data_IF_007757853652
#
_entry.id   IF_007757853652
#
_cell.length_a   1.000
_cell.length_b   1.000
_cell.length_c   1.000
_cell.angle_alpha   90.00
_cell.angle_beta   90.00
_cell.angle_gamma   90.00
#
_symmetry.space_group_name_H-M   'P 1'
#
loop_
_entity.id
_entity.type
_entity.pdbx_description
1 polymer ?
#
# COMPACT_ATOMS: atom_id res chain seq x y z
N UNK A 1 -9.07 -22.35 -85.09
CA UNK A 1 -9.53 -24.01 -84.99
C UNK A 1 -9.86 -24.19 -83.62
N UNK A 2 -10.51 -24.93 -83.09
CA UNK A 2 -11.62 -25.04 -81.92
C UNK A 2 -10.69 -25.91 -80.56
N UNK A 3 -11.25 -25.57 -79.37
CA UNK A 3 -10.74 -25.79 -78.10
C UNK A 3 -11.45 -25.35 -77.08
N UNK A 4 -12.90 -25.16 -76.93
CA UNK A 4 -13.62 -24.92 -75.61
C UNK A 4 -13.26 -26.15 -74.89
N UNK A 5 -12.86 -25.93 -73.60
CA UNK A 5 -12.56 -27.31 -72.61
C UNK A 5 -13.70 -26.76 -71.78
N UNK A 6 -14.56 -27.55 -71.50
CA UNK A 6 -15.76 -27.48 -70.87
C UNK A 6 -15.54 -27.73 -69.52
N UNK A 7 -14.93 -27.41 -68.38
CA UNK A 7 -14.84 -27.43 -66.45
C UNK A 7 -16.26 -28.46 -66.19
N UNK A 8 -16.61 -29.34 -65.47
CA UNK A 8 -17.91 -29.83 -65.03
C UNK A 8 -18.53 -29.42 -64.18
N UNK A 9 -19.75 -29.20 -64.48
CA UNK A 9 -20.33 -28.41 -62.95
C UNK A 9 -20.41 -29.29 -61.35
N UNK A 10 -19.43 -30.18 -61.09
CA UNK A 10 -19.47 -30.63 -59.84
C UNK A 10 -18.65 -30.15 -58.83
N UNK A 11 -17.91 -29.18 -59.30
CA UNK A 11 -17.01 -28.16 -58.10
C UNK A 11 -17.69 -26.87 -57.13
N UNK A 12 -18.49 -26.76 -57.40
CA UNK A 12 -19.06 -25.65 -56.71
C UNK A 12 -20.10 -25.68 -55.61
N UNK A 13 -20.16 -26.72 -55.02
CA UNK A 13 -20.57 -27.23 -53.77
C UNK A 13 -19.23 -27.46 -52.63
N UNK A 14 -18.45 -27.85 -53.01
CA UNK A 14 -17.12 -28.43 -52.58
C UNK A 14 -16.34 -26.74 -52.03
N UNK A 15 -16.60 -26.05 -52.80
CA UNK A 15 -15.81 -24.64 -52.52
C UNK A 15 -16.33 -23.77 -51.65
N UNK A 16 -17.57 -23.57 -51.59
CA UNK A 16 -18.44 -22.51 -50.44
C UNK A 16 -18.37 -23.67 -49.07
N UNK A 17 -18.66 -24.61 -49.12
CA UNK A 17 -18.39 -25.44 -47.90
C UNK A 17 -16.84 -25.53 -47.36
N UNK A 18 -16.08 -25.02 -48.16
CA UNK A 18 -14.41 -24.94 -47.39
C UNK A 18 -14.30 -23.51 -46.88
N UNK A 19 -15.11 -23.03 -47.69
CA UNK A 19 -15.25 -21.21 -46.87
C UNK A 19 -15.64 -21.34 -45.97
N UNK A 20 -16.09 -21.76 -45.62
CA UNK A 20 -17.27 -21.42 -44.47
C UNK A 20 -16.61 -22.22 -43.52
N UNK A 21 -16.03 -22.92 -43.48
CA UNK A 21 -15.14 -24.30 -42.50
C UNK A 21 -13.71 -23.43 -41.98
N UNK A 22 -13.06 -22.20 -42.84
CA UNK A 22 -12.22 -21.79 -42.82
C UNK A 22 -12.29 -20.78 -42.31
N UNK A 23 -14.08 -20.12 -41.95
CA UNK A 23 -13.95 -18.70 -40.91
C UNK A 23 -14.43 -19.82 -39.71
N UNK A 24 -14.68 -20.74 -39.21
CA UNK A 24 -15.09 -21.35 -37.97
C UNK A 24 -13.70 -21.44 -37.36
N UNK A 25 -12.99 -21.95 -37.98
CA UNK A 25 -11.24 -21.90 -37.62
C UNK A 25 -10.46 -21.17 -37.52
N UNK A 26 -10.84 -19.69 -37.56
CA UNK A 26 -10.78 -18.14 -37.33
C UNK A 26 -11.20 -17.89 -36.03
N UNK A 27 -11.62 -18.60 -35.13
CA UNK A 27 -12.42 -18.05 -33.95
C UNK A 27 -11.88 -19.35 -32.89
N UNK A 28 -10.00 -19.52 -33.10
CA UNK A 28 -9.57 -20.10 -31.69
C UNK A 28 -9.43 -18.63 -31.29
N UNK A 29 -8.92 -18.80 -29.66
CA UNK A 29 -8.71 -18.23 -28.80
C UNK A 29 -7.64 -17.05 -29.18
N UNK A 30 -8.16 -15.41 -29.01
CA UNK A 30 -6.63 -14.81 -29.03
C UNK A 30 -5.95 -14.82 -27.49
N UNK A 31 -5.73 -15.88 -27.11
CA UNK A 31 -4.93 -15.51 -25.94
C UNK A 31 -3.03 -16.42 -26.82
N UNK A 32 -2.87 -15.40 -27.69
CA UNK A 32 -1.28 -15.52 -27.59
C UNK A 32 -0.76 -14.97 -26.50
N UNK A 33 0.24 -15.55 -25.55
CA UNK A 33 0.98 -15.05 -24.54
C UNK A 33 1.68 -14.40 -25.24
N UNK A 34 1.91 -12.48 -24.58
CA UNK A 34 2.59 -11.86 -24.95
C UNK A 34 3.85 -12.52 -25.25
N UNK A 35 4.49 -12.13 -26.38
CA UNK A 35 5.72 -12.98 -27.04
C UNK A 35 7.14 -12.76 -25.88
N UNK A 36 7.06 -14.04 -25.49
CA UNK A 36 8.11 -13.98 -24.18
C UNK A 36 9.93 -12.94 -24.07
N UNK A 37 9.67 -12.38 -23.09
CA UNK A 37 10.43 -11.03 -23.11
C UNK A 37 11.75 -12.20 -23.52
N UNK A 38 12.73 -11.73 -23.93
CA UNK A 38 13.71 -12.62 -24.19
C UNK A 38 15.02 -12.59 -23.28
N UNK A 39 15.16 -13.51 -22.64
CA UNK A 39 15.88 -13.72 -21.05
C UNK A 39 15.34 -13.77 -19.88
N UNK A 40 15.78 -14.35 -19.05
CA UNK A 40 15.54 -14.11 -17.48
C UNK A 40 15.11 -12.81 -17.35
N UNK A 41 14.16 -12.16 -16.55
CA UNK A 41 13.75 -10.67 -16.49
C UNK A 41 14.82 -10.86 -14.76
N UNK A 42 15.51 -9.51 -15.12
CA UNK A 42 15.86 -9.45 -13.77
C UNK A 42 15.41 -9.32 -12.49
N UNK A 43 16.00 -9.20 -11.33
CA UNK A 43 15.16 -9.16 -9.87
C UNK A 43 15.18 -8.04 -10.21
N UNK A 44 14.01 -7.33 -10.25
CA UNK A 44 14.54 -5.34 -9.81
C UNK A 44 13.44 -4.91 -8.71
N UNK A 45 13.84 -3.98 -7.84
CA UNK A 45 12.80 -3.83 -6.61
C UNK A 45 12.02 -4.75 -5.75
N UNK A 46 12.03 -3.98 -4.46
CA UNK A 46 10.89 -4.70 -3.84
C UNK A 46 9.78 -3.41 -3.44
N UNK A 47 8.43 -3.72 -3.10
CA UNK A 47 7.40 -2.88 -2.64
C UNK A 47 7.46 -3.48 -1.64
N UNK A 48 6.88 -2.48 -0.45
CA UNK A 48 6.45 -2.70 0.95
C UNK A 48 5.47 -2.06 1.29
N UNK A 49 4.48 -2.50 1.58
CA UNK A 49 2.93 -2.08 2.04
C UNK A 49 3.96 -1.00 3.16
N UNK A 50 3.10 0.71 2.95
CA UNK A 50 3.36 1.32 4.35
C UNK A 50 2.11 1.27 4.60
N UNK A 51 2.37 1.85 6.45
CA UNK A 51 1.35 2.07 7.24
C UNK A 51 0.68 0.86 7.76
N UNK A 52 1.88 0.28 8.23
CA UNK A 52 1.35 -1.38 9.10
C UNK A 52 2.54 -1.60 9.25
N UNK A 53 2.60 -2.63 10.33
CA UNK A 53 3.94 -3.31 11.16
C UNK A 53 3.86 -4.81 10.70
N UNK A 54 2.71 -4.91 10.06
CA UNK A 54 2.51 -6.43 9.17
C UNK A 54 2.42 -6.13 7.56
N UNK A 55 3.55 -5.87 6.79
CA UNK A 55 3.22 -5.14 5.41
C UNK A 55 3.06 -6.47 4.33
N UNK A 56 2.15 -5.98 2.84
CA UNK A 56 2.57 -6.80 2.29
C UNK A 56 3.44 -6.52 1.33
N UNK A 57 4.71 -7.30 0.54
CA UNK A 57 5.83 -7.62 0.27
C UNK A 57 5.55 -8.06 -1.31
N UNK A 58 6.02 -6.93 -2.38
CA UNK A 58 5.96 -7.44 -4.04
C UNK A 58 7.51 -7.19 -4.20
N UNK A 59 7.19 -8.21 -5.35
CA UNK A 59 9.04 -7.61 -6.07
C UNK A 59 8.42 -7.94 -7.60
N UNK A 60 9.70 -7.37 -8.56
CA UNK A 60 9.08 -7.83 -10.13
C UNK A 60 10.75 -8.39 -10.14
N UNK A 61 10.75 -9.07 -11.21
CA UNK A 61 11.65 -10.61 -11.62
C UNK A 61 10.97 -11.77 -11.50
N UNK A 62 10.00 -12.41 -10.93
CA UNK A 62 9.34 -13.84 -11.24
C UNK A 62 9.04 -14.19 -9.80
N UNK A 63 9.08 -15.62 -9.46
CA UNK A 63 9.01 -16.33 -8.40
C UNK A 63 9.89 -16.60 -8.06
N UNK A 64 10.32 -16.89 -6.61
CA UNK A 64 11.68 -16.86 -5.85
C UNK A 64 11.18 -17.99 -4.86
N UNK A 65 12.29 -18.71 -4.13
CA UNK A 65 12.65 -20.06 -3.58
C UNK A 65 12.63 -19.39 -2.15
N UNK A 66 13.24 -17.96 -2.16
CA UNK A 66 13.38 -17.81 -0.65
C UNK A 66 13.25 -15.93 -0.61
N UNK A 67 12.64 -15.82 0.80
CA UNK A 67 11.95 -14.40 1.23
C UNK A 67 12.45 -14.56 2.48
N UNK A 68 13.20 -13.31 2.53
CA UNK A 68 14.07 -13.09 4.22
C UNK A 68 13.83 -11.48 4.33
N UNK A 69 13.96 -11.26 5.65
CA UNK A 69 13.99 -9.91 6.55
C UNK A 69 14.53 -9.77 7.32
N UNK A 70 15.66 -9.03 7.56
CA UNK A 70 16.63 -8.66 8.50
C UNK A 70 16.41 -7.26 9.34
N UNK A 71 16.37 -7.56 10.70
CA UNK A 71 16.83 -6.06 11.22
C UNK A 71 17.67 -5.42 10.92
N UNK A 72 17.83 -3.89 10.45
CA UNK A 72 19.05 -2.85 9.89
C UNK A 72 19.66 -3.42 7.98
N UNK A 73 20.56 -2.30 7.89
CA UNK A 73 20.58 -2.70 6.71
C UNK A 73 21.37 -3.61 6.03
N UNK A 74 21.86 -5.22 6.79
CA UNK A 74 22.17 -5.73 6.10
C UNK A 74 21.18 -6.75 5.70
N UNK A 75 21.28 -7.99 4.96
CA UNK A 75 20.65 -8.79 4.23
C UNK A 75 21.95 -9.81 4.50
N UNK A 76 21.19 -11.17 5.46
CA UNK A 76 22.04 -11.98 5.95
C UNK A 76 21.70 -13.44 6.27
N UNK A 77 21.85 -14.41 6.41
CA UNK A 77 21.76 -15.74 7.19
C UNK A 77 21.96 -15.44 8.44
N UNK A 78 21.41 -14.95 9.72
CA UNK A 78 22.28 -14.89 10.97
C UNK A 78 21.34 -14.46 11.75
N UNK A 79 21.60 -13.97 13.23
CA UNK A 79 21.09 -13.66 14.41
C UNK A 79 20.03 -12.39 14.23
N UNK A 80 20.11 -11.58 12.97
CA UNK A 80 19.37 -10.38 12.75
C UNK A 80 17.66 -10.54 11.87
N UNK A 81 18.18 -11.55 11.31
CA UNK A 81 16.70 -12.59 10.51
C UNK A 81 15.53 -12.05 11.84
N UNK A 82 14.91 -11.39 11.09
CA UNK A 82 13.19 -11.45 11.96
C UNK A 82 12.24 -12.34 11.28
N UNK A 83 12.23 -12.77 9.81
CA UNK A 83 12.08 -13.89 8.95
C UNK A 83 12.38 -13.73 7.91
N UNK A 84 12.64 -15.67 7.40
CA UNK A 84 12.92 -16.12 6.75
C UNK A 84 11.93 -17.36 6.08
N UNK A 85 11.52 -16.89 4.74
CA UNK A 85 10.66 -18.48 4.20
C UNK A 85 11.15 -18.73 2.76
N UNK A 86 11.30 -19.93 2.59
CA UNK A 86 11.84 -20.72 1.78
C UNK A 86 10.78 -22.04 1.08
N UNK A 87 10.36 -21.93 -0.17
CA UNK A 87 10.13 -22.85 -0.72
C UNK A 87 10.86 -23.25 -2.16
N UNK A 88 11.61 -24.81 -2.59
CA UNK A 88 12.03 -25.51 -3.97
C UNK A 88 11.43 -24.66 -4.58
N UNK A 89 11.99 -25.04 -5.80
CA UNK A 89 11.84 -24.47 -7.52
C UNK A 89 11.23 -23.00 -7.58
N UNK A 90 11.75 -22.08 -6.55
CA UNK A 90 10.72 -20.76 -7.20
C UNK A 90 9.41 -20.51 -6.66
N UNK A 91 9.08 -21.89 -5.54
CA UNK A 91 7.75 -21.47 -5.57
C UNK A 91 6.73 -20.50 -4.74
N UNK A 92 7.85 -19.37 -4.27
CA UNK A 92 6.74 -18.52 -3.84
C UNK A 92 6.77 -17.44 -4.39
N UNK A 93 5.15 -17.32 -4.34
CA UNK A 93 4.60 -15.92 -5.07
C UNK A 93 4.26 -14.92 -4.37
N UNK A 94 4.70 -13.98 -5.18
CA UNK A 94 3.61 -12.44 -4.94
C UNK A 94 2.20 -11.73 -4.88
N UNK A 95 1.87 -11.03 -3.99
CA UNK A 95 1.82 -10.93 -2.96
C UNK A 95 2.12 -11.82 -1.45
N UNK A 96 3.27 -11.20 -1.05
CA UNK A 96 3.36 -12.30 0.70
C UNK A 96 3.62 -10.92 1.84
N UNK A 97 2.49 -11.65 2.54
CA UNK A 97 1.92 -10.77 3.75
C UNK A 97 3.38 -11.02 5.21
N UNK A 98 3.54 -10.35 5.50
CA UNK A 98 4.19 -10.38 6.42
C UNK A 98 4.23 -11.30 7.59
N UNK A 99 5.09 -12.60 8.03
CA UNK A 99 4.26 -13.56 9.31
C UNK A 99 3.50 -14.56 8.77
N UNK A 100 3.45 -14.16 7.47
CA UNK A 100 1.74 -15.36 7.15
C UNK A 100 2.73 -16.74 5.47
N UNK A 101 3.20 -17.53 6.45
CA UNK A 101 4.07 -18.82 5.26
C UNK A 101 3.02 -19.04 4.20
N UNK A 102 2.89 -19.21 2.77
CA UNK A 102 2.87 -19.41 1.87
C UNK A 102 2.38 -20.97 1.96
N UNK A 103 1.32 -21.75 1.44
CA UNK A 103 1.23 -22.97 0.95
C UNK A 103 2.54 -23.50 0.28
N UNK A 104 3.32 -24.96 0.97
CA UNK A 104 4.47 -24.97 0.29
C UNK A 104 5.55 -24.34 0.79
N UNK A 105 5.82 -23.14 1.50
CA UNK A 105 7.00 -22.84 1.75
C UNK A 105 7.10 -23.66 3.91
N UNK A 106 8.24 -22.99 4.17
CA UNK A 106 8.84 -23.76 5.54
C UNK A 106 9.46 -21.97 5.66
N UNK A 107 9.11 -21.68 7.20
CA UNK A 107 9.98 -21.30 7.37
C UNK A 107 11.63 -21.30 8.65
N UNK A 108 12.32 -21.01 8.00
CA UNK A 108 13.77 -20.97 8.28
C UNK A 108 14.11 -20.54 9.41
N UNK A 109 13.43 -19.32 9.82
CA UNK A 109 13.71 -18.35 11.03
C UNK A 109 15.25 -18.85 11.98
N UNK A 110 14.42 -19.42 12.81
CA UNK A 110 15.31 -20.35 13.83
C UNK A 110 16.24 -21.42 13.41
N UNK A 111 16.44 -21.82 12.01
CA UNK A 111 17.85 -22.74 11.30
C UNK A 111 19.10 -21.71 11.49
N UNK A 112 18.80 -20.20 11.02
CA UNK A 112 19.97 -19.64 10.69
C UNK A 112 20.07 -18.64 12.03
N UNK A 113 19.42 -18.74 12.95
CA UNK A 113 19.80 -17.80 14.81
C UNK A 113 19.01 -16.59 14.88
N UNK A 114 18.06 -16.46 13.40
CA UNK A 114 17.09 -15.55 13.86
C UNK A 114 15.82 -15.72 14.90
N UNK A 115 15.23 -14.66 15.36
CA UNK A 115 14.32 -14.46 15.96
C UNK A 115 12.72 -14.17 15.10
N UNK A 116 11.91 -14.91 14.86
CA UNK A 116 11.00 -14.07 14.25
C UNK A 116 9.72 -13.32 15.16
N UNK A 117 9.51 -12.29 14.76
CA UNK A 117 9.02 -11.28 15.42
C UNK A 117 7.34 -11.56 14.77
N UNK A 118 6.40 -11.17 16.16
CA UNK A 118 4.86 -11.08 15.17
C UNK A 118 4.44 -10.31 14.49
N UNK A 119 4.87 -8.83 14.57
CA UNK A 119 4.83 -8.39 14.02
C UNK A 119 6.42 -7.19 13.85
N UNK A 120 6.39 -6.22 12.76
CA UNK A 120 7.60 -5.30 12.62
C UNK A 120 7.85 -4.31 13.67
N UNK A 121 8.88 -3.92 14.32
CA UNK A 121 8.36 -2.42 14.99
C UNK A 121 9.12 -1.54 14.12
N UNK A 122 8.16 -0.40 14.36
CA UNK A 122 8.39 0.85 14.51
C UNK A 122 9.65 1.74 14.64
N UNK A 123 10.34 2.13 13.64
CA UNK A 123 10.44 3.66 13.74
C UNK A 123 12.57 2.65 13.50
N UNK A 124 12.19 1.39 13.35
CA UNK A 124 13.11 0.27 12.97
C UNK A 124 13.19 0.29 11.17
N UNK A 125 14.61 0.46 10.97
CA UNK A 125 15.01 -0.49 9.22
C UNK A 125 15.45 -1.79 9.41
N UNK A 126 14.81 -2.02 8.11
CA UNK A 126 14.95 -3.49 7.52
C UNK A 126 15.88 -3.52 6.31
N UNK A 127 16.06 -4.89 5.89
CA UNK A 127 16.73 -5.16 4.48
C UNK A 127 15.92 -6.03 4.41
N UNK A 128 14.58 -5.97 3.27
CA UNK A 128 13.90 -7.12 2.65
C UNK A 128 14.52 -7.72 1.56
N UNK A 129 14.45 -8.84 1.10
CA UNK A 129 15.62 -9.76 0.05
C UNK A 129 14.65 -10.80 -0.36
N UNK A 130 15.00 -11.17 -2.16
CA UNK A 130 14.54 -12.44 -1.98
C UNK A 130 15.63 -12.71 -3.28
N UNK A 131 15.44 -14.26 -3.08
CA UNK A 131 16.36 -15.12 -3.83
C UNK A 131 15.61 -16.13 -4.67
N UNK A 132 16.19 -16.40 -6.22
CA UNK A 132 15.94 -17.51 -6.64
C UNK A 132 16.71 -18.58 -6.34
N UNK A 133 16.11 -19.97 -6.58
CA UNK A 133 16.79 -21.49 -6.29
C UNK A 133 17.98 -21.79 -6.94
N UNK A 134 18.62 -21.19 -7.59
CA UNK A 134 19.93 -21.54 -8.26
C UNK A 134 21.38 -20.78 -7.34
N UNK A 135 20.53 -19.45 -6.88
CA UNK A 135 21.47 -18.41 -5.56
C UNK A 135 21.18 -19.52 -4.21
N UNK A 136 20.07 -20.10 -3.86
CA UNK A 136 20.34 -20.49 -2.39
C UNK A 136 20.47 -21.65 -2.64
N UNK A 137 20.54 -22.47 -3.33
CA UNK A 137 21.48 -23.93 -3.42
C UNK A 137 23.34 -23.37 -2.78
N UNK A 138 23.75 -22.47 -3.54
CA UNK A 138 25.16 -21.75 -2.35
C UNK A 138 24.86 -21.50 -1.53
N UNK A 139 23.75 -20.32 -1.20
CA UNK A 139 23.87 -19.82 0.09
C UNK A 139 23.53 -20.25 1.45
N UNK A 140 22.58 -20.99 1.17
CA UNK A 140 22.19 -21.90 2.14
C UNK A 140 22.89 -22.49 3.12
N UNK A 141 24.68 -23.13 2.74
CA UNK A 141 25.56 -23.13 3.34
C UNK A 141 26.25 -21.98 3.79
N UNK A 142 25.67 -20.72 3.94
CA UNK A 142 27.16 -19.80 3.76
C UNK A 142 26.60 -18.68 4.91
N UNK A 143 26.02 -19.65 6.24
CA UNK A 143 26.16 -19.01 7.27
C UNK A 143 26.66 -17.55 7.88
N UNK A 144 26.06 -16.39 8.55
CA UNK A 144 26.41 -15.40 8.82
C UNK A 144 27.58 -14.46 8.22
N UNK A 145 27.45 -14.99 6.68
CA UNK A 145 27.72 -13.77 5.40
C UNK A 145 26.86 -12.89 5.17
N UNK A 146 27.45 -11.47 4.52
CA UNK A 146 26.40 -10.43 3.94
C UNK A 146 26.20 -10.90 2.82
N UNK A 147 24.29 -11.10 2.49
CA UNK A 147 24.04 -10.88 0.89
C UNK A 147 24.19 -9.28 0.11
N UNK A 148 25.03 -9.36 -1.47
CA UNK A 148 25.11 -7.91 -1.72
C UNK A 148 24.17 -8.50 -3.06
N UNK A 149 23.94 -7.44 -3.90
CA UNK A 149 23.76 -7.39 -5.45
C UNK A 149 24.93 -7.29 -6.03
N UNK A 150 24.97 -8.05 -7.04
CA UNK A 150 26.70 -7.70 -7.61
C UNK A 150 26.24 -7.12 -9.20
N UNK A 151 26.28 -5.74 -9.12
CA UNK A 151 26.05 -5.27 -10.28
C UNK A 151 26.92 -5.26 -11.69
N UNK A 152 28.23 -6.12 -11.34
CA UNK A 152 29.44 -6.38 -12.39
C UNK A 152 28.75 -6.71 -13.64
N UNK A 153 29.03 -6.17 -14.81
CA UNK A 153 28.44 -7.10 -15.94
C UNK A 153 28.97 -8.49 -16.53
N UNK A 154 29.99 -8.76 -15.88
CA UNK A 154 30.83 -10.15 -16.10
C UNK A 154 30.66 -10.92 -15.11
N UNK A 155 29.81 -10.73 -13.36
CA UNK A 155 29.93 -11.26 -12.58
C UNK A 155 29.17 -12.83 -12.97
N UNK A 156 29.68 -13.84 -11.92
CA UNK A 156 29.48 -15.32 -11.79
C UNK A 156 27.53 -14.85 -11.01
N UNK A 157 26.98 -16.53 -10.81
CA UNK A 157 26.07 -16.12 -10.56
C UNK A 157 26.11 -16.00 -9.03
N UNK A 158 26.74 -16.44 -8.48
CA UNK A 158 26.88 -16.52 -6.34
C UNK A 158 28.76 -16.38 -6.76
N UNK A 159 29.04 -15.58 -5.98
CA UNK A 159 30.62 -15.42 -5.87
C UNK A 159 30.75 -14.73 -3.59
N UNK A 160 31.75 -15.59 -3.24
CA UNK A 160 32.18 -14.84 -2.28
C UNK A 160 32.98 -14.29 -2.02
N UNK A 161 33.46 -13.35 -1.45
CA UNK A 161 34.95 -12.17 -1.36
C UNK A 161 34.47 -12.42 0.49
N UNK A 162 35.69 -12.63 1.27
CA UNK A 162 35.53 -12.59 2.31
C UNK A 162 34.13 -12.55 3.33
N UNK A 163 33.33 -11.85 4.07
CA UNK A 163 32.47 -11.43 4.33
C UNK A 163 31.39 -11.54 3.64
N UNK A 164 31.44 -11.48 2.55
CA UNK A 164 30.27 -11.26 1.29
C UNK A 164 29.96 -11.96 0.79
N UNK A 165 28.59 -12.29 0.01
CA UNK A 165 28.07 -13.22 -0.79
C UNK A 165 27.27 -12.35 -1.58
N UNK A 166 28.44 -12.14 -3.43
CA UNK A 166 27.57 -11.39 -4.38
C UNK A 166 26.73 -12.34 -4.75
N UNK A 167 25.98 -11.93 -5.22
CA UNK A 167 24.43 -12.27 -6.22
C UNK A 167 24.26 -12.05 -7.16
N UNK A 168 24.07 -12.27 -8.19
CA UNK A 168 23.97 -11.76 -9.61
C UNK A 168 22.32 -10.95 -9.80
N UNK A 169 21.91 -10.01 -10.39
CA UNK A 169 20.62 -9.43 -10.18
C UNK A 169 19.64 -10.05 -10.95
N UNK A 170 20.05 -12.02 -12.01
CA UNK A 170 19.18 -12.34 -12.21
C UNK A 170 18.13 -12.98 -10.76
N UNK A 171 19.01 -13.38 -10.00
CA UNK A 171 18.96 -14.06 -8.79
C UNK A 171 18.12 -13.51 -7.33
N UNK A 172 18.95 -12.31 -7.55
CA UNK A 172 18.67 -11.69 -5.66
C UNK A 172 18.26 -10.18 -6.23
N UNK A 173 17.30 -9.87 -5.23
CA UNK A 173 17.32 -8.42 -5.04
C UNK A 173 17.32 -7.98 -3.39
N UNK A 174 17.49 -6.86 -3.35
CA UNK A 174 17.33 -6.24 -1.45
C UNK A 174 16.75 -4.75 -1.64
N UNK A 175 16.29 -4.91 -0.48
CA UNK A 175 15.85 -3.28 -0.29
C UNK A 175 15.90 -2.77 1.19
N UNK A 176 16.45 -1.99 1.69
CA UNK A 176 16.53 -1.01 2.66
C UNK A 176 15.50 -0.42 2.74
N UNK A 177 14.37 -0.78 3.84
CA UNK A 177 13.03 0.21 4.04
C UNK A 177 12.78 0.18 5.57
N UNK A 178 11.96 1.68 5.83
CA UNK A 178 11.87 1.70 7.53
C UNK A 178 10.62 1.64 7.99
N UNK A 179 10.23 0.46 8.82
CA UNK A 179 8.84 0.57 9.24
C UNK A 179 8.60 1.92 9.81
N UNK A 180 7.30 2.36 8.96
CA UNK A 180 6.96 3.76 9.37
C UNK A 180 5.35 3.62 9.60
N UNK A 181 4.91 3.46 10.91
CA UNK A 181 3.29 3.40 10.83
C UNK A 181 2.84 4.82 11.57
N UNK A 182 3.38 5.52 12.07
CA UNK A 182 2.67 5.96 12.70
C UNK A 182 3.32 7.49 13.06
N UNK A 183 2.49 8.78 13.23
CA UNK A 183 3.01 10.41 13.24
C UNK A 183 3.19 10.27 14.17
N UNK A 184 3.50 11.14 15.13
CA UNK A 184 3.65 12.04 16.11
C UNK A 184 3.06 12.92 16.29
N UNK A 185 1.94 13.78 16.89
CA UNK A 185 1.21 14.78 16.84
C UNK A 185 2.34 15.73 17.82
N UNK A 186 2.13 16.83 17.72
CA UNK A 186 3.13 17.94 18.32
C UNK A 186 2.40 19.31 18.07
N UNK A 187 2.54 20.26 18.66
CA UNK A 187 2.24 21.62 18.83
C UNK A 187 0.57 21.97 18.50
N UNK A 188 -0.41 21.72 19.04
CA UNK A 188 -1.99 20.94 18.96
C UNK A 188 -2.02 22.64 19.66
N UNK A 189 -2.64 23.27 18.38
CA UNK A 189 -3.09 24.94 18.56
C UNK A 189 -4.27 25.08 18.94
N UNK A 190 -5.94 24.74 19.64
CA UNK A 190 -7.04 24.33 19.42
C UNK A 190 -7.45 26.14 19.13
N UNK A 191 -8.09 26.75 18.32
CA UNK A 191 -8.80 28.03 18.21
C UNK A 191 -10.39 27.96 17.45
N UNK A 192 -11.28 28.79 17.87
CA UNK A 192 -12.29 29.06 17.51
C UNK A 192 -13.34 29.14 18.36
N UNK A 193 -14.54 29.21 18.40
CA UNK A 193 -15.55 29.43 19.85
C UNK A 193 -16.56 28.49 20.27
N UNK A 194 -16.68 27.45 19.46
CA UNK A 194 -17.54 26.10 19.31
C UNK A 194 -16.92 25.14 20.79
N UNK A 195 -15.64 24.93 20.49
CA UNK A 195 -14.93 24.01 21.60
C UNK A 195 -13.45 24.24 21.39
N UNK A 196 -12.83 23.10 22.40
CA UNK A 196 -11.38 22.95 22.10
C UNK A 196 -11.02 21.63 21.42
N UNK A 197 -10.54 21.31 20.40
CA UNK A 197 -9.95 20.31 20.27
C UNK A 197 -8.62 19.80 20.62
N UNK A 198 -8.72 18.55 20.40
CA UNK A 198 -7.53 18.04 21.02
C UNK A 198 -7.03 16.93 20.03
N UNK A 199 -6.11 16.89 19.49
CA UNK A 199 -5.34 15.76 18.76
C UNK A 199 -4.20 14.99 19.15
N UNK A 200 -4.66 13.67 19.40
CA UNK A 200 -3.35 12.63 19.40
C UNK A 200 -3.05 11.75 18.82
N UNK A 201 -1.94 11.26 18.77
CA UNK A 201 -1.20 10.10 18.34
C UNK A 201 -2.58 8.75 18.55
N UNK A 202 -2.31 7.75 17.41
CA UNK A 202 -2.92 6.57 17.69
C UNK A 202 -1.70 5.16 18.31
N UNK A 203 -2.02 4.27 18.22
CA UNK A 203 -1.00 3.25 18.96
C UNK A 203 -0.71 2.28 17.82
N UNK A 204 -1.45 2.31 16.47
CA UNK A 204 -1.32 1.38 15.85
C UNK A 204 -1.78 2.16 14.48
N UNK A 205 -1.70 2.91 14.28
CA UNK A 205 -1.92 3.42 13.00
C UNK A 205 -1.61 5.26 12.50
N UNK A 206 -1.18 5.70 11.58
CA UNK A 206 -1.06 7.15 10.99
C UNK A 206 -1.94 8.14 11.40
N UNK A 207 -3.13 7.41 11.80
CA UNK A 207 -4.48 8.59 11.84
C UNK A 207 -4.70 9.13 13.28
N UNK A 208 -4.55 10.27 13.38
CA UNK A 208 -4.43 10.90 14.45
C UNK A 208 -6.12 10.49 14.99
N UNK A 209 -6.07 10.70 16.31
CA UNK A 209 -6.87 10.38 17.21
C UNK A 209 -7.92 12.38 17.59
N UNK A 210 -9.33 12.50 17.03
CA UNK A 210 -9.49 13.69 17.50
C UNK A 210 -11.30 13.46 18.33
N UNK A 211 -10.38 14.53 19.68
CA UNK A 211 -11.25 14.98 20.35
C UNK A 211 -12.00 16.60 20.54
N UNK A 212 -12.94 16.68 21.31
CA UNK A 212 -13.28 17.64 21.38
C UNK A 212 -14.04 18.21 22.80
N UNK A 213 -14.31 19.26 23.25
CA UNK A 213 -15.10 19.76 24.42
C UNK A 213 -15.40 21.09 23.93
N UNK A 214 -17.27 20.96 24.01
CA UNK A 214 -17.99 22.59 23.97
C UNK A 214 -17.76 23.33 24.71
N UNK A 215 -17.35 24.85 24.65
CA UNK A 215 -17.01 25.75 24.89
C UNK A 215 -17.92 26.83 24.98
N UNK A 216 -18.71 27.30 23.54
CA UNK A 216 -19.67 27.84 23.11
C UNK A 216 -21.13 27.72 24.34
N UNK A 217 -21.34 29.54 24.81
CA UNK A 217 -22.04 29.31 25.46
C UNK A 217 -23.45 29.36 24.95
N UNK A 218 -24.31 28.50 25.32
CA UNK A 218 -25.94 28.29 24.84
C UNK A 218 -26.19 26.74 23.43
N UNK A 219 -24.53 26.30 23.22
CA UNK A 219 -24.44 25.08 22.98
C UNK A 219 -24.24 24.29 23.44
N UNK A 220 -25.39 23.15 23.90
CA UNK A 220 -25.34 21.72 24.77
C UNK A 220 -24.87 20.51 23.81
N UNK A 221 -25.24 20.41 22.45
CA UNK A 221 -24.95 19.33 22.11
C UNK A 221 -23.29 19.07 21.58
N UNK A 222 -23.11 18.01 22.07
CA UNK A 222 -21.72 17.34 21.89
C UNK A 222 -21.27 16.93 20.41
N UNK A 223 -22.35 16.19 19.86
CA UNK A 223 -21.69 15.81 18.73
C UNK A 223 -22.13 17.23 17.63
N UNK A 224 -21.11 16.34 16.33
CA UNK A 224 -20.64 17.52 15.23
C UNK A 224 -21.97 16.85 13.71
N UNK A 225 -21.98 18.21 13.32
CA UNK A 225 -22.29 17.78 12.18
C UNK A 225 -21.62 18.11 10.72
N UNK A 226 -20.17 18.43 10.75
CA UNK A 226 -18.81 18.22 9.83
C UNK A 226 -17.27 18.45 10.59
N UNK A 227 -16.64 17.36 10.23
CA UNK A 227 -15.59 17.20 10.57
C UNK A 227 -14.07 17.27 9.07
N UNK A 228 -13.21 18.02 9.07
CA UNK A 228 -12.32 18.16 8.14
C UNK A 228 -10.62 18.24 8.62
N UNK A 229 -9.89 18.12 7.80
CA UNK A 229 -8.33 17.94 7.78
C UNK A 229 -8.03 19.05 6.36
N UNK A 230 -7.35 19.56 6.44
CA UNK A 230 -6.53 20.37 5.03
C UNK A 230 -5.33 20.45 6.01
N UNK A 231 -4.10 20.26 4.59
CA UNK A 231 -3.34 21.10 5.00
C UNK A 231 -2.71 22.44 5.74
N UNK A 232 -2.17 22.68 6.11
CA UNK A 232 -1.82 24.29 6.62
C UNK A 232 -1.13 25.49 6.17
N UNK A 233 -0.68 24.97 5.09
CA UNK A 233 -0.50 26.27 4.30
C UNK A 233 -1.36 27.21 3.46
N UNK A 234 -1.61 28.12 5.01
CA UNK A 234 -2.48 29.11 4.36
C UNK A 234 -4.01 28.55 3.38
N UNK A 235 -4.74 28.32 4.22
CA UNK A 235 -6.17 28.04 4.03
C UNK A 235 -6.70 28.03 2.33
N UNK A 236 -6.19 26.92 1.68
CA UNK A 236 -6.58 26.59 0.19
C UNK A 236 -7.75 25.68 0.67
N UNK A 237 -8.97 26.12 0.47
CA UNK A 237 -10.25 25.28 0.36
C UNK A 237 -10.36 24.07 -0.66
N UNK A 238 -9.48 24.59 -1.51
CA UNK A 238 -9.27 23.30 -3.02
C UNK A 238 -8.14 22.37 -1.87
N UNK A 239 -7.21 22.54 -0.80
CA UNK A 239 -6.28 21.11 -0.51
C UNK A 239 -7.04 20.46 0.92
N UNK A 240 -8.19 20.36 0.39
CA UNK A 240 -8.61 19.21 1.34
C UNK A 240 -8.17 17.92 1.26
N UNK A 241 -7.79 17.57 2.46
CA UNK A 241 -6.72 16.08 2.53
C UNK A 241 -8.45 15.15 3.32
N UNK A 242 -9.37 15.04 3.95
CA UNK A 242 -10.10 14.59 3.83
C UNK A 242 -11.81 15.89 4.73
N UNK A 243 -12.67 15.07 4.32
CA UNK A 243 -13.65 15.97 4.84
C UNK A 243 -14.96 15.08 5.07
N UNK A 244 -15.58 15.33 5.73
CA UNK A 244 -17.17 14.34 6.08
C UNK A 244 -18.20 15.37 6.57
N UNK A 245 -18.99 14.98 6.51
CA UNK A 245 -20.34 15.50 6.87
C UNK A 245 -21.34 15.19 7.32
N UNK A 246 -22.78 15.10 8.19
CA UNK A 246 -24.06 14.42 8.14
C UNK A 246 -24.29 14.50 6.82
N UNK A 247 -25.14 13.54 6.38
CA UNK A 247 -26.23 12.97 5.40
C UNK A 247 -27.71 13.16 5.94
N UNK A 248 -28.70 14.02 5.44
CA UNK A 248 -30.03 13.94 5.42
C UNK A 248 -30.58 13.75 4.35
N UNK A 249 -31.62 12.93 3.73
CA UNK A 249 -32.96 13.26 3.04
C UNK A 249 -33.63 13.69 3.81
N UNK A 250 -33.91 15.24 2.97
CA UNK A 250 -34.89 16.14 2.71
C UNK A 250 -35.54 16.21 1.79
N UNK A 251 -37.05 16.39 1.39
CA UNK A 251 -37.75 16.15 0.05
C UNK A 251 -36.76 15.10 -0.80
N UNK A 252 -36.60 13.94 -0.84
CA UNK A 252 -35.61 13.08 -1.32
C UNK A 252 -34.59 13.63 -2.00
N UNK A 253 -33.94 14.33 -1.29
CA UNK A 253 -32.94 15.41 -2.05
C UNK A 253 -31.56 14.84 -0.65
N UNK A 254 -30.21 15.23 -0.77
CA UNK A 254 -29.21 14.43 0.36
C UNK A 254 -29.29 16.74 0.90
N UNK A 255 -28.98 16.22 2.15
CA UNK A 255 -28.79 17.42 2.72
C UNK A 255 -27.60 17.36 3.69
N UNK A 256 -26.25 18.26 3.52
CA UNK A 256 -25.28 17.96 4.37
C UNK A 256 -25.17 18.97 5.50
N UNK A 257 -24.91 18.02 6.33
CA UNK A 257 -24.18 19.24 7.85
C UNK A 257 -25.15 19.91 8.75
N UNK A 258 -26.36 19.42 8.10
CA UNK A 258 -27.35 20.07 9.22
C UNK A 258 -28.35 19.11 10.68
N UNK A 259 -27.30 18.03 10.71
CA UNK A 259 -27.17 17.33 11.62
C UNK A 259 -26.23 17.11 12.40
N UNK A 260 -26.69 16.83 14.18
CA UNK A 260 -25.10 16.56 14.67
C UNK A 260 -25.60 15.09 14.66
N UNK A 261 -24.46 14.40 14.22
CA UNK A 261 -24.18 13.13 14.57
C UNK A 261 -22.68 12.40 14.45
N UNK A 262 -21.96 13.18 13.86
CA UNK A 262 -20.65 12.76 14.53
C UNK A 262 -19.87 13.00 15.85
N UNK A 263 -19.71 11.61 16.71
CA UNK A 263 -19.53 11.48 18.09
C UNK A 263 -17.90 11.89 18.18
N UNK A 264 -16.96 11.96 18.74
CA UNK A 264 -15.64 11.96 19.81
C UNK A 264 -15.35 10.95 20.59
N UNK A 265 -14.52 10.27 20.81
CA UNK A 265 -13.47 10.14 19.40
C UNK A 265 -13.89 9.71 18.16
N UNK A 266 -12.82 10.19 17.57
CA UNK A 266 -12.74 9.91 16.18
C UNK A 266 -11.21 9.52 15.55
N UNK A 267 -10.95 8.51 14.69
CA UNK A 267 -9.85 8.22 14.63
C UNK A 267 -10.23 8.86 12.89
N UNK A 268 -8.94 9.73 12.78
CA UNK A 268 -8.94 10.40 11.24
C UNK A 268 -9.27 9.13 10.14
N UNK A 269 -10.12 9.27 9.32
CA UNK A 269 -10.38 8.44 7.77
C UNK A 269 -11.29 7.42 8.29
N UNK A 270 -11.83 7.18 9.53
CA UNK A 270 -12.74 5.99 9.53
C UNK A 270 -14.02 6.30 8.90
N UNK A 271 -14.55 5.03 8.44
CA UNK A 271 -16.30 5.62 7.90
C UNK A 271 -17.30 5.76 9.71
N UNK A 272 -18.12 6.84 9.17
CA UNK A 272 -19.12 7.25 10.42
C UNK A 272 -19.92 7.08 9.43
N UNK A 273 -21.29 6.32 9.93
CA UNK A 273 -22.64 6.25 9.92
C UNK A 273 -23.15 7.76 9.50
N UNK A 274 -24.13 7.34 8.96
CA UNK A 274 -24.99 8.79 8.78
C UNK A 274 -23.82 9.49 7.76
N UNK A 275 -22.92 10.01 7.51
CA UNK A 275 -22.33 10.62 7.01
C UNK A 275 -21.73 10.63 5.25
N UNK A 276 -21.36 11.75 4.62
CA UNK A 276 -20.92 11.55 3.27
C UNK A 276 -19.55 11.86 3.77
N UNK A 277 -18.63 11.25 2.97
CA UNK A 277 -16.81 12.12 2.77
C UNK A 277 -16.82 12.38 1.27
N UNK A 278 -16.84 13.95 1.25
CA UNK A 278 -16.30 14.72 0.29
C UNK A 278 -15.08 14.36 -0.31
N UNK A 279 -14.25 14.13 0.47
CA UNK A 279 -12.51 13.74 0.26
C UNK A 279 -12.06 12.88 1.10
N UNK A 280 -11.27 11.47 0.48
CA UNK A 280 -11.11 10.52 1.24
C UNK A 280 -9.48 10.64 1.74
N UNK A 281 -9.91 10.17 2.60
CA UNK A 281 -7.99 10.31 3.68
C UNK A 281 -7.43 9.64 3.15
N UNK A 282 -5.91 10.53 2.82
CA UNK A 282 -5.43 9.62 2.49
C UNK A 282 -4.64 8.03 2.99
N UNK A 283 -5.06 7.02 2.00
CA UNK A 283 -4.34 5.34 2.79
C UNK A 283 -3.26 5.55 3.13
N UNK A 284 -2.49 6.67 3.01
CA UNK A 284 -0.51 6.29 3.23
C UNK A 284 -0.94 7.03 5.14
N UNK A 285 -1.84 7.23 5.53
CA UNK A 285 -2.27 8.37 6.80
C UNK A 285 -1.72 9.68 6.40
N UNK A 286 -0.91 10.46 7.04
CA UNK A 286 -0.45 11.83 7.48
C UNK A 286 0.92 11.70 6.79
N UNK A 287 1.61 12.57 6.32
CA UNK A 287 2.52 12.78 6.15
C UNK A 287 3.88 13.35 7.02
N UNK A 288 5.08 13.09 7.71
CA UNK A 288 5.48 13.44 8.16
C UNK A 288 6.12 15.06 8.23
N UNK A 289 6.81 15.54 8.93
CA UNK A 289 6.95 16.74 9.50
C UNK A 289 6.35 17.87 8.44
N UNK A 290 4.78 17.79 8.39
CA UNK A 290 3.66 18.42 7.95
C UNK A 290 2.98 19.27 9.07
N UNK A 291 2.38 20.13 8.25
CA UNK A 291 1.50 20.91 9.50
C UNK A 291 -0.02 21.13 8.65
N UNK A 292 -1.07 20.89 9.98
CA UNK A 292 -2.07 20.41 9.85
C UNK A 292 -3.02 20.80 10.22
N UNK A 293 -4.08 21.14 9.61
CA UNK A 293 -5.61 22.22 10.09
C UNK A 293 -6.77 21.03 10.27
N UNK A 294 -7.39 20.75 11.97
CA UNK A 294 -8.48 20.15 11.78
C UNK A 294 -9.54 21.34 12.21
N UNK A 295 -10.43 20.71 11.46
CA UNK A 295 -11.88 21.22 12.08
C UNK A 295 -13.39 20.76 12.39
N UNK A 296 -14.18 21.23 13.23
CA UNK A 296 -15.20 20.84 13.02
C UNK A 296 -16.45 21.96 13.11
N UNK A 297 -17.23 21.50 13.10
CA UNK A 297 -18.87 22.41 12.97
C UNK A 297 -19.80 21.60 13.56
N UNK A 298 -21.08 22.76 14.10
CA UNK A 298 -22.11 21.84 14.39
C UNK A 298 -23.48 22.85 13.76
N UNK A 299 -23.98 22.03 13.41
CA UNK A 299 -25.40 21.65 12.35
C UNK A 299 -25.87 23.54 12.24
N UNK A 300 -25.36 24.63 13.34
CA UNK A 300 -26.25 25.44 13.19
C UNK A 300 -24.83 26.83 12.38
N UNK A 301 -23.35 25.99 12.04
CA UNK A 301 -22.94 26.71 11.20
C UNK A 301 -23.01 27.35 10.08
N UNK A 302 -22.70 28.41 9.45
CA UNK A 302 -22.74 28.71 8.11
C UNK A 302 -22.82 28.08 7.16
N UNK A 303 -21.76 27.08 6.89
CA UNK A 303 -21.13 26.39 5.85
C UNK A 303 -20.28 26.90 5.15
N UNK A 304 -19.92 28.13 5.65
CA UNK A 304 -19.26 29.21 4.68
C UNK A 304 -17.61 29.79 5.78
N UNK A 305 -18.09 30.26 6.86
CA UNK A 305 -17.06 31.39 7.46
C UNK A 305 -16.58 30.05 8.18
N UNK A 306 -15.12 30.41 8.40
CA UNK A 306 -13.81 29.50 9.11
C UNK A 306 -12.94 30.16 10.21
N UNK A 307 -13.38 31.51 10.75
CA UNK A 307 -12.59 32.36 11.44
C UNK A 307 -12.36 31.61 12.42
N UNK A 308 -12.03 32.31 13.54
CA UNK A 308 -11.32 32.17 15.03
C UNK A 308 -12.62 32.46 15.73
N UNK A 309 -13.15 34.13 15.17
CA UNK A 309 -14.50 33.94 15.67
C UNK A 309 -15.89 33.78 14.95
N UNK A 310 -15.72 32.87 14.06
CA UNK A 310 -17.30 32.32 13.25
C UNK A 310 -17.72 31.33 15.05
N UNK A 311 -18.78 31.44 14.79
CA UNK A 311 -19.82 30.66 15.75
C UNK A 311 -20.05 29.28 14.86
N UNK A 312 -20.30 28.24 16.35
CA UNK A 312 -20.51 27.06 15.61
C UNK A 312 -19.40 26.10 15.36
N UNK A 313 -18.15 26.81 15.33
CA UNK A 313 -16.96 26.57 14.15
C UNK A 313 -15.55 26.45 15.22
N UNK A 314 -15.19 25.49 15.03
CA UNK A 314 -13.48 25.35 16.01
C UNK A 314 -12.73 25.01 14.52
N UNK A 315 -11.41 25.13 14.98
CA UNK A 315 -10.14 24.30 14.51
C UNK A 315 -9.05 24.26 15.71
N UNK A 316 -7.96 23.34 14.94
CA UNK A 316 -6.66 22.83 15.78
C UNK A 316 -5.64 23.31 14.72
N UNK A 317 -4.66 23.85 14.48
CA UNK A 317 -3.57 23.37 13.94
C UNK A 317 -2.45 22.32 14.53
N UNK A 318 -1.57 21.70 13.95
CA UNK A 318 -0.84 20.37 14.91
C UNK A 318 -0.09 20.44 13.45
N UNK A 319 1.20 19.44 13.79
CA UNK A 319 1.99 19.26 13.03
C UNK A 319 2.95 17.54 13.30
N UNK A 320 2.85 17.00 12.53
CA UNK A 320 3.63 15.50 12.33
C UNK A 320 4.69 15.64 12.24
N UNK A 321 5.80 14.72 13.01
CA UNK A 321 7.05 14.42 13.16
C UNK A 321 7.06 12.88 12.87
#
# INVERSE_FOLDING_TARGET
>A
MIGWARLPRGQYRSLVIAGILALALACGDDESPLAPYAGQPVMSDIAVEGGTLTPKLTWLGGYVTALGINRGPVAALDSTLVWLIHAGDNNIHYPVTYGQVPTGAQDLTAQYGGKRLDQLEEDLGYTFWVLKEEAWKSLSSSANKQLRVNTGAAAAPVETRGDTVFIHPLSHTQKGDTIDVFVNVKEVKPTGRLGVINVRQSRDSNNPIITWQIIQSGVTDTLMAALGLVNAQQYQVTGNLWEVWSEESSGGQPVYGKKNVIRAPVTMGQPISTTHVFAEYPARGLERNKDYYVWIANKDWDGRRRLNSTNFYAHATFRTW
#
